data_IF_800970122932
#
_entry.id   IF_800970122932
#
_cell.length_a   1.000
_cell.length_b   1.000
_cell.length_c   1.000
_cell.angle_alpha   90.00
_cell.angle_beta   90.00
_cell.angle_gamma   90.00
#
_symmetry.space_group_name_H-M   'P 1'
#
loop_
_entity.id
_entity.type
_entity.pdbx_description
1 polymer ?
#
# COMPACT_ATOMS: atom_id res chain seq x y z
N UNK A 1 15.80 20.19 20.78
CA UNK A 1 14.95 19.50 19.33
C UNK A 1 15.65 20.64 17.95
N UNK A 2 16.53 20.49 17.28
CA UNK A 2 16.44 21.43 15.99
C UNK A 2 14.73 21.16 15.10
N UNK A 3 14.88 22.63 14.67
CA UNK A 3 13.33 22.67 14.08
C UNK A 3 13.30 21.60 12.91
N UNK A 4 14.83 20.57 12.16
CA UNK A 4 14.13 19.46 11.35
C UNK A 4 13.64 18.68 11.75
N UNK A 5 14.17 17.81 13.04
CA UNK A 5 13.44 17.14 13.83
C UNK A 5 11.88 17.17 14.12
N UNK A 6 11.66 18.30 14.76
CA UNK A 6 9.87 18.61 14.85
C UNK A 6 9.14 18.49 13.60
N UNK A 7 9.56 18.56 12.51
CA UNK A 7 8.78 18.65 11.48
C UNK A 7 8.95 17.24 10.72
N UNK A 8 9.68 16.40 11.01
CA UNK A 8 9.51 15.16 10.38
C UNK A 8 8.72 14.38 11.46
N UNK A 9 9.04 14.72 12.69
CA UNK A 9 7.69 14.15 13.58
C UNK A 9 6.90 14.18 13.16
N UNK A 10 5.70 15.51 13.14
CA UNK A 10 4.84 16.13 12.27
C UNK A 10 4.17 15.60 11.35
N UNK A 11 5.15 14.96 10.41
CA UNK A 11 5.11 14.45 9.52
C UNK A 11 4.40 12.98 9.90
N UNK A 12 4.91 12.29 10.70
CA UNK A 12 4.48 11.09 10.98
C UNK A 12 3.08 11.08 11.27
N UNK A 13 2.96 9.29 10.81
CA UNK A 13 1.46 8.71 11.09
C UNK A 13 0.77 8.92 12.09
N UNK A 14 1.85 8.62 13.49
CA UNK A 14 1.47 9.03 15.25
C UNK A 14 1.48 10.73 15.42
N UNK A 15 1.73 11.62 14.41
CA UNK A 15 1.12 12.78 14.69
C UNK A 15 0.14 12.98 15.08
N UNK A 16 -0.47 14.02 15.80
CA UNK A 16 -1.75 14.71 16.63
C UNK A 16 -2.72 14.65 15.49
N UNK A 17 -1.75 15.94 15.08
CA UNK A 17 -2.33 17.11 13.94
C UNK A 17 -2.20 16.27 12.34
N UNK A 18 -1.84 15.10 11.94
CA UNK A 18 -1.89 14.24 10.90
C UNK A 18 -3.38 13.97 10.62
N UNK A 19 -4.31 13.93 11.64
CA UNK A 19 -5.39 12.92 11.12
C UNK A 19 -6.40 13.81 10.58
N UNK A 20 -7.06 14.02 8.89
CA UNK A 20 -7.78 14.34 8.48
C UNK A 20 -9.30 14.08 9.49
N UNK A 21 -10.22 15.03 9.41
CA UNK A 21 -11.40 15.18 9.83
C UNK A 21 -12.14 14.54 8.96
N UNK A 22 -12.63 12.81 9.01
CA UNK A 22 -13.61 12.29 8.50
C UNK A 22 -12.56 10.99 8.44
N UNK A 23 -11.33 10.39 8.97
CA UNK A 23 -11.02 8.77 8.54
C UNK A 23 -10.97 8.44 10.55
N UNK A 24 -11.84 8.71 11.21
CA UNK A 24 -11.91 8.36 12.58
C UNK A 24 -11.68 6.67 12.76
N UNK A 25 -12.20 6.11 11.91
CA UNK A 25 -12.18 4.30 11.96
C UNK A 25 -11.03 3.85 11.56
N UNK A 26 -10.25 4.73 10.49
CA UNK A 26 -9.29 3.80 10.32
C UNK A 26 -7.94 3.76 11.05
N UNK A 27 -7.93 4.52 12.20
CA UNK A 27 -6.64 5.62 12.93
C UNK A 27 -6.01 4.37 13.19
N UNK A 28 -6.79 3.13 13.97
CA UNK A 28 -6.02 2.73 14.90
C UNK A 28 -5.04 1.31 14.35
N UNK A 29 -5.94 1.02 13.00
CA UNK A 29 -5.25 0.00 11.70
C UNK A 29 -3.98 0.87 11.14
N UNK A 30 -3.93 2.07 10.71
CA UNK A 30 -3.21 2.58 9.98
C UNK A 30 -2.16 2.79 10.89
N UNK A 31 -1.99 3.22 12.29
CA UNK A 31 -1.11 3.56 13.45
C UNK A 31 -0.21 2.05 13.89
N UNK A 32 -1.24 1.40 13.93
CA UNK A 32 -0.54 -0.16 15.02
C UNK A 32 -0.65 -1.42 13.71
N UNK A 33 -1.54 -1.56 13.41
CA UNK A 33 -1.44 -2.96 12.42
C UNK A 33 -0.78 -2.67 11.16
N UNK A 34 -1.12 -1.80 10.38
CA UNK A 34 -0.21 -1.86 9.42
C UNK A 34 1.12 -1.93 9.20
N UNK A 35 2.18 -1.16 10.23
CA UNK A 35 3.11 -0.86 10.65
C UNK A 35 3.53 -2.71 11.47
N UNK A 36 3.10 -2.68 11.68
CA UNK A 36 3.26 -4.65 12.75
C UNK A 36 3.36 -5.51 11.23
N UNK A 37 2.38 -5.27 10.42
CA UNK A 37 2.78 -6.13 9.40
C UNK A 37 3.31 -6.22 8.44
N UNK A 38 3.73 -4.89 8.18
CA UNK A 38 5.05 -4.48 7.58
C UNK A 38 6.13 -4.87 7.69
N UNK A 39 6.31 -5.07 9.35
CA UNK A 39 7.01 -5.37 10.25
C UNK A 39 7.57 -7.44 9.88
N UNK A 40 6.67 -7.74 10.45
CA UNK A 40 6.14 -9.18 10.10
C UNK A 40 6.57 -9.56 8.70
N UNK A 41 6.74 -9.14 7.94
CA UNK A 41 7.20 -9.12 6.20
C UNK A 41 8.66 -9.03 6.15
N UNK A 42 9.08 -7.69 6.27
CA UNK A 42 10.49 -7.79 6.59
C UNK A 42 11.34 -8.70 7.78
N UNK A 43 10.53 -9.24 8.26
CA UNK A 43 11.41 -10.16 9.24
C UNK A 43 10.72 -11.92 8.30
N UNK A 44 10.08 -12.02 8.09
CA UNK A 44 9.75 -13.07 6.89
C UNK A 44 10.79 -13.07 5.06
N UNK A 45 10.73 -11.85 4.96
CA UNK A 45 11.75 -11.54 3.95
C UNK A 45 13.42 -11.91 4.14
N UNK A 46 13.49 -11.08 5.29
CA UNK A 46 15.43 -11.59 6.13
C UNK A 46 15.48 -12.63 6.57
N UNK A 47 14.19 -13.57 6.68
CA UNK A 47 14.51 -15.15 7.19
C UNK A 47 14.64 -15.86 5.41
N UNK A 48 13.69 -15.29 4.83
CA UNK A 48 13.58 -16.32 3.66
C UNK A 48 15.28 -15.96 2.78
N UNK A 49 15.82 -14.75 2.60
CA UNK A 49 17.26 -14.70 2.23
C UNK A 49 18.13 -15.43 2.88
N UNK A 50 18.15 -15.87 4.36
CA UNK A 50 19.20 -16.31 5.04
C UNK A 50 19.29 -17.85 4.83
N UNK A 51 17.86 -18.45 5.54
CA UNK A 51 17.62 -19.56 5.42
C UNK A 51 17.17 -20.29 3.68
N UNK A 52 16.74 -19.90 3.03
CA UNK A 52 16.03 -19.93 1.74
C UNK A 52 14.38 -20.86 2.43
N UNK A 53 13.93 -21.05 1.25
CA UNK A 53 12.47 -21.61 1.47
C UNK A 53 12.31 -22.86 0.61
N UNK A 54 12.35 -24.46 0.99
CA UNK A 54 12.88 -25.14 0.17
C UNK A 54 12.15 -26.03 -0.61
N UNK A 55 10.29 -25.43 -0.32
CA UNK A 55 9.40 -25.45 -1.42
C UNK A 55 9.19 -24.87 -2.39
N UNK A 56 9.71 -23.77 -2.21
CA UNK A 56 9.92 -22.76 -3.63
C UNK A 56 11.31 -22.69 -4.38
N UNK A 57 11.83 -23.30 -3.67
CA UNK A 57 13.47 -23.81 -4.55
C UNK A 57 13.28 -24.73 -5.38
N UNK A 58 12.32 -26.06 -4.96
CA UNK A 58 12.10 -27.13 -5.91
C UNK A 58 11.56 -26.45 -7.17
N UNK A 59 10.27 -25.74 -7.20
CA UNK A 59 9.90 -25.02 -8.32
C UNK A 59 10.49 -24.18 -9.16
N UNK A 60 11.04 -22.94 -8.69
CA UNK A 60 11.66 -21.61 -9.60
C UNK A 60 13.18 -21.84 -9.00
N UNK A 61 13.54 -22.81 -8.10
CA UNK A 61 15.04 -22.59 -8.03
C UNK A 61 15.74 -21.47 -7.19
N UNK A 62 17.22 -21.67 -6.82
CA UNK A 62 17.33 -20.61 -4.88
C UNK A 62 17.26 -19.23 -5.82
N UNK A 63 18.36 -19.30 -6.54
CA UNK A 63 18.57 -17.81 -7.07
C UNK A 63 17.19 -16.79 -7.68
N UNK A 64 16.48 -17.35 -8.24
CA UNK A 64 14.95 -16.98 -8.45
C UNK A 64 14.42 -16.57 -7.04
N UNK A 65 14.30 -17.01 -6.14
CA UNK A 65 13.46 -17.17 -4.69
C UNK A 65 14.66 -15.82 -3.88
N UNK A 66 15.74 -16.35 -3.99
CA UNK A 66 16.67 -14.99 -3.52
C UNK A 66 15.98 -13.77 -3.88
N UNK A 67 16.55 -13.85 -5.21
CA UNK A 67 15.87 -12.09 -5.97
C UNK A 67 14.53 -12.02 -5.58
N UNK A 68 13.21 -12.98 -5.32
CA UNK A 68 12.17 -12.72 -4.90
C UNK A 68 12.09 -12.28 -3.20
N UNK A 69 12.57 -12.74 -2.86
CA UNK A 69 12.57 -12.35 -1.19
C UNK A 69 13.42 -11.09 -1.26
N UNK A 70 14.61 -10.81 -1.64
CA UNK A 70 15.10 -9.48 -1.95
C UNK A 70 14.26 -8.31 -1.73
N UNK A 71 13.57 -8.34 -3.40
CA UNK A 71 12.64 -7.45 -3.88
C UNK A 71 11.37 -7.77 -2.92
N UNK A 72 11.16 -8.15 -1.90
CA UNK A 72 9.95 -8.37 -1.08
C UNK A 72 10.50 -8.23 0.47
N UNK A 73 11.61 -7.87 0.73
CA UNK A 73 12.39 -7.12 1.50
C UNK A 73 12.37 -5.48 1.49
N UNK A 74 13.26 -5.37 0.35
CA UNK A 74 12.79 -3.70 0.11
C UNK A 74 11.73 -2.87 -0.22
N UNK A 75 10.49 -4.20 -1.04
CA UNK A 75 9.29 -3.24 -1.04
C UNK A 75 8.45 -3.07 -0.11
N UNK A 76 8.64 -4.02 1.33
CA UNK A 76 8.06 -3.84 2.97
C UNK A 76 9.01 -2.61 3.08
N UNK A 77 10.56 -2.49 3.26
CA UNK A 77 10.36 -1.14 4.14
C UNK A 77 10.40 0.57 3.23
N UNK A 78 10.27 0.30 2.23
CA UNK A 78 9.55 1.35 1.10
C UNK A 78 8.34 1.47 1.29
N UNK A 79 7.17 0.54 1.89
CA UNK A 79 6.36 0.51 2.28
C UNK A 79 6.06 1.10 3.76
N UNK A 80 6.84 0.20 4.40
CA UNK A 80 6.90 1.25 5.35
C UNK A 80 7.30 2.95 5.91
N UNK A 81 8.58 2.79 4.82
CA UNK A 81 9.08 4.17 5.09
C UNK A 81 7.44 5.24 4.53
N UNK A 82 7.10 4.69 3.49
CA UNK A 82 5.97 5.66 2.69
C UNK A 82 4.82 5.53 3.58
N UNK A 83 4.18 4.68 4.46
CA UNK A 83 3.23 4.72 5.60
C UNK A 83 3.81 5.21 6.49
N UNK A 84 4.92 5.14 7.52
CA UNK A 84 5.50 6.45 8.13
C UNK A 84 5.23 7.90 7.89
N UNK A 85 5.65 7.77 6.36
CA UNK A 85 5.97 9.08 6.28
C UNK A 85 4.52 9.96 5.32
N UNK A 86 3.64 9.18 5.32
CA UNK A 86 2.03 9.52 4.37
C UNK A 86 2.60 9.47 3.31
N UNK A 87 3.27 8.90 2.63
CA UNK A 87 3.30 9.43 1.24
C UNK A 87 2.40 8.22 0.75
N UNK A 88 1.59 8.78 0.29
CA UNK A 88 0.23 7.47 -0.19
C UNK A 88 0.69 6.86 -1.45
N UNK A 89 1.34 7.54 -2.53
CA UNK A 89 1.91 7.04 -3.87
C UNK A 89 2.76 6.10 -3.69
N UNK A 90 3.86 6.29 -2.87
CA UNK A 90 4.81 5.55 -2.30
C UNK A 90 4.63 4.02 -1.69
N UNK A 91 4.00 4.52 -0.64
CA UNK A 91 2.94 3.25 0.03
C UNK A 91 2.14 2.21 -0.90
N UNK A 92 1.66 2.51 -1.91
CA UNK A 92 0.69 1.82 -2.89
C UNK A 92 0.92 1.03 -3.48
N UNK A 93 2.36 1.62 -4.26
CA UNK A 93 3.05 0.89 -5.18
C UNK A 93 3.94 -0.15 -4.63
N UNK A 94 4.54 0.11 -3.33
CA UNK A 94 5.56 -0.74 -3.20
C UNK A 94 3.96 -1.96 -2.10
N UNK A 95 3.27 -1.67 -1.44
CA UNK A 95 2.77 -2.56 -1.46
C UNK A 95 2.00 -3.70 -2.55
N UNK A 96 1.74 -2.84 -3.62
CA UNK A 96 1.39 -3.37 -4.76
C UNK A 96 2.53 -4.54 -5.52
N UNK A 97 3.48 -4.04 -5.66
CA UNK A 97 5.09 -4.65 -5.53
C UNK A 97 5.27 -6.23 -4.51
N UNK A 98 4.82 -5.77 -3.60
CA UNK A 98 4.87 -6.81 -2.00
C UNK A 98 3.56 -7.64 -2.17
N UNK A 99 2.41 -7.57 -2.57
CA UNK A 99 1.39 -7.91 -3.16
C UNK A 99 2.07 -8.86 -4.27
N UNK A 100 2.47 -8.59 -4.98
CA UNK A 100 2.62 -9.47 -6.14
C UNK A 100 3.55 -10.68 -5.91
N UNK A 101 4.62 -10.31 -5.26
CA UNK A 101 5.16 -11.42 -4.73
C UNK A 101 5.11 -12.09 -3.42
N UNK A 102 4.17 -11.88 -3.06
CA UNK A 102 3.24 -12.39 -1.85
C UNK A 102 2.64 -13.61 -2.41
N UNK A 103 2.17 -13.34 -4.01
CA UNK A 103 1.44 -14.26 -4.66
C UNK A 103 2.82 -15.57 -4.89
N UNK A 104 3.66 -15.67 -5.14
CA UNK A 104 4.70 -16.13 -5.72
C UNK A 104 4.62 -17.52 -4.62
N UNK A 105 4.85 -17.33 -3.28
CA UNK A 105 4.90 -18.50 -2.35
C UNK A 105 3.66 -19.56 -2.36
N UNK A 106 2.24 -19.12 -2.09
CA UNK A 106 1.24 -20.07 -2.07
C UNK A 106 0.89 -20.87 -3.42
N UNK A 107 1.64 -19.82 -4.82
CA UNK A 107 1.18 -20.52 -5.92
C UNK A 107 2.42 -21.58 -6.29
N UNK A 108 3.21 -21.51 -5.32
CA UNK A 108 4.31 -22.78 -5.33
C UNK A 108 3.95 -24.33 -4.57
N UNK A 109 3.25 -23.64 -3.58
CA UNK A 109 2.69 -24.41 -2.73
C UNK A 109 1.56 -25.67 -2.88
N UNK A 110 0.53 -24.29 -3.69
CA UNK A 110 -0.35 -25.21 -4.35
C UNK A 110 0.07 -25.90 -5.88
N UNK A 111 0.84 -25.66 -6.46
CA UNK A 111 1.31 -26.45 -7.00
C UNK A 111 2.01 -27.73 -6.91
N UNK A 112 2.93 -27.97 -6.15
CA UNK A 112 3.42 -28.60 -5.41
C UNK A 112 2.61 -29.55 -4.72
N UNK A 113 1.06 -29.35 -4.39
CA UNK A 113 -0.02 -29.80 -3.32
C UNK A 113 -0.61 -30.52 -4.10
N UNK A 114 -0.76 -29.88 -5.95
CA UNK A 114 -1.57 -31.08 -6.93
C UNK A 114 -1.52 -32.32 -7.03
N UNK A 115 0.28 -33.24 -6.69
CA UNK A 115 0.32 -34.16 -6.80
C UNK A 115 0.44 -34.79 -5.61
N UNK A 116 0.22 -34.29 -4.13
CA UNK A 116 -0.78 -35.09 -3.15
C UNK A 116 -1.26 -34.20 -1.66
N UNK A 117 -2.18 -34.52 -1.52
CA UNK A 117 -3.27 -33.75 -0.19
C UNK A 117 -2.47 -34.13 0.84
N UNK A 118 -1.39 -33.16 0.86
CA UNK A 118 -0.93 -33.11 2.36
C UNK A 118 -1.14 -31.52 3.34
N UNK A 119 -0.13 -31.71 4.32
CA UNK A 119 -0.15 -30.12 5.29
C UNK A 119 0.01 -29.25 4.04
N UNK A 120 0.22 -29.13 2.89
CA UNK A 120 0.32 -27.94 2.12
C UNK A 120 -0.67 -27.25 1.56
N UNK A 121 -1.27 -27.64 1.58
CA UNK A 121 -2.56 -26.59 1.41
C UNK A 121 -2.91 -25.98 2.51
N UNK A 122 -3.14 -26.49 3.84
CA UNK A 122 -3.27 -25.60 4.82
C UNK A 122 -2.49 -24.17 4.60
N UNK A 123 -1.09 -24.68 4.74
CA UNK A 123 0.09 -23.71 4.94
C UNK A 123 -0.48 -22.54 3.76
N UNK A 124 -0.83 -23.31 2.43
CA UNK A 124 -0.89 -22.26 0.95
C UNK A 124 -2.43 -21.14 1.51
N UNK A 125 -3.09 -22.17 2.15
CA UNK A 125 -4.11 -21.05 2.49
C UNK A 125 -3.74 -19.99 3.54
N UNK A 126 -3.21 -20.79 4.48
CA UNK A 126 -2.74 -19.36 5.72
C UNK A 126 -1.90 -18.16 4.85
N UNK A 127 -0.73 -18.87 3.92
CA UNK A 127 -0.66 -17.70 3.55
C UNK A 127 -0.75 -16.23 2.09
N UNK A 128 -2.37 -17.49 2.01
CA UNK A 128 -3.23 -16.38 1.27
C UNK A 128 -3.42 -15.26 2.22
N UNK A 129 -4.10 -15.66 3.49
CA UNK A 129 -4.50 -14.56 4.45
C UNK A 129 -3.28 -13.68 4.54
N UNK A 130 -2.17 -13.51 4.49
CA UNK A 130 -1.23 -12.56 4.21
C UNK A 130 -1.38 -11.60 3.51
N UNK A 131 -1.66 -11.79 2.25
CA UNK A 131 -2.72 -10.94 1.90
C UNK A 131 -3.70 -10.19 1.48
N UNK A 132 -4.44 -10.37 2.29
CA UNK A 132 -5.89 -9.50 2.51
C UNK A 132 -5.12 -8.26 3.22
N UNK A 133 -4.86 -7.61 4.68
CA UNK A 133 -4.14 -6.66 4.37
C UNK A 133 -3.84 -6.02 3.76
N UNK A 134 -2.94 -6.23 3.40
CA UNK A 134 -2.45 -4.81 2.31
C UNK A 134 -3.27 -4.76 1.09
N UNK A 135 -4.34 -5.59 0.66
CA UNK A 135 -5.23 -5.14 -0.29
C UNK A 135 -6.29 -4.21 0.16
N UNK A 136 -6.62 -4.90 0.94
CA UNK A 136 -7.30 -3.95 1.91
C UNK A 136 -7.01 -2.69 2.06
N UNK A 137 -5.85 -2.24 2.24
CA UNK A 137 -4.72 -1.11 2.57
C UNK A 137 -4.87 -0.34 0.79
N UNK A 138 -5.12 -0.93 0.21
CA UNK A 138 -4.92 -0.55 -1.26
C UNK A 138 -5.71 0.05 -1.54
N UNK A 139 -7.09 -1.01 -1.54
CA UNK A 139 -8.09 -0.21 -2.11
C UNK A 139 -8.66 0.89 -0.98
N UNK A 140 -8.53 1.08 0.33
CA UNK A 140 -8.69 2.35 0.70
C UNK A 140 -8.25 3.49 0.25
N UNK A 141 -6.58 3.45 0.10
CA UNK A 141 -5.70 4.32 -0.73
C UNK A 141 -6.27 4.76 -2.27
N UNK A 142 -6.62 4.01 -3.08
CA UNK A 142 -7.14 4.34 -4.39
C UNK A 142 -8.56 4.93 -4.07
N UNK A 143 -9.65 4.35 -3.46
CA UNK A 143 -11.28 5.03 -3.03
C UNK A 143 -10.60 6.45 -2.90
N UNK A 144 -9.60 6.84 -1.72
CA UNK A 144 -9.33 8.29 -1.62
C UNK A 144 -8.59 9.27 -2.42
N UNK A 145 -8.48 8.46 -3.21
CA UNK A 145 -7.20 9.00 -4.54
C UNK A 145 -8.36 9.37 -5.53
N UNK A 146 -9.51 8.72 -5.84
CA UNK A 146 -10.45 8.39 -6.58
C UNK A 146 -11.66 9.61 -6.45
N UNK A 147 -11.94 9.72 -5.03
CA UNK A 147 -12.68 10.43 -4.22
C UNK A 147 -12.22 12.42 -3.97
N UNK A 148 -10.89 12.51 -4.50
CA UNK A 148 -9.78 13.23 -4.39
C UNK A 148 -9.93 13.96 -5.63
N UNK A 149 -9.81 13.35 -6.63
CA UNK A 149 -9.95 13.24 -7.97
C UNK A 149 -11.41 13.93 -8.80
N UNK A 150 -12.00 13.38 -7.89
CA UNK A 150 -13.90 13.73 -8.41
C UNK A 150 -14.33 15.11 -7.65
N UNK A 151 -14.04 15.20 -6.39
CA UNK A 151 -14.11 16.38 -5.65
C UNK A 151 -13.28 17.35 -6.44
N UNK A 152 -12.26 18.01 -6.96
CA UNK A 152 -11.16 18.71 -7.75
C UNK A 152 -12.10 18.89 -8.96
N UNK A 153 -12.78 17.12 -9.76
CA UNK A 153 -13.55 17.98 -10.90
C UNK A 153 -14.55 18.52 -10.59
N UNK A 154 -15.48 17.99 -9.76
CA UNK A 154 -16.79 18.89 -9.61
C UNK A 154 -16.02 20.68 -8.99
N UNK A 155 -15.48 20.62 -8.48
CA UNK A 155 -14.80 22.27 -8.15
C UNK A 155 -14.24 23.23 -9.23
N UNK A 156 -14.15 22.20 -10.22
CA UNK A 156 -13.34 22.92 -11.90
C UNK A 156 -14.46 23.01 -12.44
N UNK A 157 -15.68 22.61 -12.42
CA UNK A 157 -16.99 22.71 -13.48
C UNK A 157 -17.68 23.74 -12.61
N UNK A 158 -17.94 23.89 -11.04
CA UNK A 158 -18.92 25.22 -10.60
C UNK A 158 -17.85 26.42 -11.32
N UNK A 159 -16.92 26.16 -10.69
CA UNK A 159 -15.53 27.73 -11.09
C UNK A 159 -15.95 28.35 -12.60
N UNK A 160 -16.01 27.04 -13.33
CA UNK A 160 -16.49 26.98 -15.36
C UNK A 160 -17.49 28.05 -15.43
N UNK A 161 -18.63 27.33 -14.69
CA UNK A 161 -19.93 27.88 -14.71
C UNK A 161 -20.05 28.95 -14.17
N UNK A 162 -19.88 29.66 -12.87
CA UNK A 162 -19.58 30.94 -12.63
C UNK A 162 -18.73 32.03 -13.39
N UNK A 163 -17.59 31.66 -13.94
CA UNK A 163 -17.05 32.51 -15.10
C UNK A 163 -17.87 32.48 -16.13
N UNK A 164 -18.58 31.63 -17.07
CA UNK A 164 -19.34 31.85 -17.69
C UNK A 164 -21.04 32.70 -17.86
N UNK A 165 -21.15 32.30 -16.41
CA UNK A 165 -22.77 33.34 -16.07
C UNK A 165 -22.47 34.76 -16.05
N UNK A 166 -21.03 35.62 -15.48
CA UNK A 166 -21.13 36.87 -15.45
C UNK A 166 -20.62 37.47 -16.53
N UNK A 167 -20.30 36.45 -17.98
CA UNK A 167 -19.66 37.48 -19.33
C UNK A 167 -21.14 38.29 -19.79
N UNK A 168 -22.22 38.02 -19.61
CA UNK A 168 -23.15 39.00 -20.45
C UNK A 168 -23.60 40.20 -20.13
N UNK A 169 -23.81 41.20 -19.69
CA UNK A 169 -23.59 42.40 -19.10
C UNK A 169 -22.67 43.26 -19.75
N UNK A 170 -21.69 43.02 -20.20
CA UNK A 170 -20.81 44.21 -20.86
C UNK A 170 -20.70 44.41 -22.52
N UNK A 171 -21.59 44.17 -22.92
CA UNK A 171 -21.79 44.14 -24.41
C UNK A 171 -22.85 44.75 -25.29
N UNK A 172 -23.76 45.40 -24.56
CA UNK A 172 -24.72 46.40 -24.70
C UNK A 172 -24.32 47.75 -24.42
N UNK A 173 -23.66 48.41 -24.08
CA UNK A 173 -23.18 49.36 -24.12
C UNK A 173 -21.99 50.43 -24.60
N UNK A 174 -22.06 49.95 -26.23
CA UNK A 174 -20.82 50.41 -27.02
C UNK A 174 -21.32 50.44 -28.00
N UNK A 175 -22.66 50.99 -28.57
CA UNK A 175 -23.06 51.48 -29.47
C UNK A 175 -23.26 52.43 -29.76
#
# INVERSE_FOLDING_TARGET
MTGLARRLLRSTVWAPESQPEGERDYHLVAQMDLPIYDLIIIAFATLGLIYSMPATQLVWGEAVMKVVAGVMLASAIVALIGLVFRLEMLELFSKGVMVAMLITYPSALLTLALGDVGERHAIAVLACGLIIPPQGRMRYLVTKALRRRDARRAARRLVREITTAEIPINRQGAA
#
